data_IF_186705964668
#
_entry.id   IF_186705964668
#
_cell.length_a   1.000
_cell.length_b   1.000
_cell.length_c   1.000
_cell.angle_alpha   90.00
_cell.angle_beta   90.00
_cell.angle_gamma   90.00
#
_symmetry.space_group_name_H-M   'P 1'
#
loop_
_entity.id
_entity.type
_entity.pdbx_description
1 polymer ?
#
# COMPACT_ATOMS: atom_id res chain seq x y z
N UNK A 1 -6.86 -5.04 -7.35
CA UNK A 1 -5.36 -4.82 -7.39
C UNK A 1 -5.28 -4.12 -8.77
N UNK A 2 -4.66 -2.87 -8.75
CA UNK A 2 -4.58 -2.08 -9.74
C UNK A 2 -3.10 -2.48 -11.48
N UNK A 3 -3.79 -4.31 -11.75
CA UNK A 3 -3.06 -4.54 -12.62
C UNK A 3 -1.64 -5.45 -12.02
N UNK A 4 -1.84 -5.17 -10.44
CA UNK A 4 -0.73 -6.25 -10.06
C UNK A 4 -1.11 -7.14 -9.35
N UNK A 5 -0.54 -8.22 -9.85
CA UNK A 5 -1.11 -9.74 -9.10
C UNK A 5 0.26 -10.13 -8.03
N UNK A 6 -0.43 -10.10 -6.83
CA UNK A 6 0.60 -10.29 -5.99
C UNK A 6 0.40 -11.93 -5.09
N UNK A 7 1.46 -12.71 -5.23
CA UNK A 7 1.89 -13.81 -4.65
C UNK A 7 2.75 -14.01 -3.13
N UNK A 8 2.44 -14.03 -2.04
CA UNK A 8 2.69 -13.92 -0.58
C UNK A 8 2.13 -14.52 0.07
N UNK A 9 3.02 -15.49 1.04
CA UNK A 9 2.28 -15.57 2.40
C UNK A 9 2.26 -14.86 3.39
N UNK A 10 0.92 -14.81 3.99
CA UNK A 10 -0.19 -13.72 4.27
C UNK A 10 -0.34 -14.17 5.40
N UNK A 11 0.10 -13.52 6.96
CA UNK A 11 -0.74 -13.51 7.85
C UNK A 11 -1.87 -13.17 8.49
N UNK A 12 -2.37 -14.18 8.71
CA UNK A 12 -3.98 -13.83 9.28
C UNK A 12 -4.01 -12.57 10.43
N UNK A 13 -4.53 -11.92 10.25
CA UNK A 13 -4.42 -10.24 11.56
C UNK A 13 -5.89 -9.70 11.02
N UNK A 14 -6.26 -9.24 12.44
CA UNK A 14 -7.72 -8.59 12.05
C UNK A 14 -7.57 -7.09 11.83
N UNK A 15 -7.37 -6.55 10.53
CA UNK A 15 -7.34 -5.24 10.02
C UNK A 15 -8.69 -4.61 10.02
N UNK A 16 -9.70 -4.58 10.19
CA UNK A 16 -10.86 -3.66 10.69
C UNK A 16 -11.40 -3.70 9.45
N UNK A 17 -11.66 -2.29 8.45
CA UNK A 17 -11.92 -2.24 7.01
C UNK A 17 -10.74 -2.60 6.23
N UNK A 18 -9.30 -2.86 6.48
CA UNK A 18 -8.31 -3.36 5.60
C UNK A 18 -8.45 -4.56 5.53
N UNK A 19 -8.78 -4.56 3.88
CA UNK A 19 -8.37 -6.67 3.53
C UNK A 19 -6.97 -7.30 3.56
N UNK A 20 -5.96 -6.35 3.22
CA UNK A 20 -4.50 -7.21 3.37
C UNK A 20 -3.49 -5.84 3.41
N UNK A 21 -2.41 -5.65 4.56
CA UNK A 21 -1.36 -5.09 4.25
C UNK A 21 -0.16 -5.54 3.48
N UNK A 22 0.11 -4.94 2.72
CA UNK A 22 2.08 -5.73 2.27
C UNK A 22 3.04 -4.82 2.66
N UNK A 23 3.76 -5.89 3.96
CA UNK A 23 5.27 -4.97 4.38
C UNK A 23 5.91 -4.71 3.64
N UNK A 24 7.44 -4.81 4.04
CA UNK A 24 8.40 -4.31 3.76
C UNK A 24 9.33 -5.79 3.13
N UNK A 25 8.93 -6.67 3.23
CA UNK A 25 9.39 -8.48 3.12
C UNK A 25 9.00 -8.12 1.07
N UNK A 26 7.57 -8.18 1.39
CA UNK A 26 7.02 -7.91 0.20
C UNK A 26 7.35 -6.65 -0.92
N UNK A 27 7.75 -5.40 -0.38
CA UNK A 27 7.97 -4.46 -0.84
C UNK A 27 9.75 -4.83 -1.61
N UNK A 28 10.30 -5.41 -0.74
CA UNK A 28 11.77 -5.73 -1.24
C UNK A 28 12.02 -6.76 -2.02
N UNK A 29 10.66 -7.46 -2.72
CA UNK A 29 10.87 -8.20 -3.69
C UNK A 29 10.83 -7.10 -5.44
N UNK A 30 10.66 -5.97 -5.07
CA UNK A 30 9.86 -4.90 -6.14
C UNK A 30 11.22 -4.30 -6.82
N UNK A 31 12.68 -4.64 -6.09
CA UNK A 31 13.52 -3.77 -6.35
C UNK A 31 13.43 -2.06 -6.40
N UNK A 32 13.75 -1.68 -7.07
CA UNK A 32 13.82 -0.02 -6.87
C UNK A 32 12.65 0.44 -7.58
N UNK A 33 11.76 1.13 -7.00
CA UNK A 33 10.25 1.49 -6.74
C UNK A 33 10.21 3.29 -6.40
N UNK A 34 9.90 3.77 -7.55
CA UNK A 34 9.54 5.39 -6.85
C UNK A 34 8.53 5.65 -6.47
N UNK A 35 8.29 6.22 -5.77
CA UNK A 35 6.83 6.76 -4.47
C UNK A 35 7.40 8.20 -5.01
N UNK A 36 5.87 9.00 -5.36
CA UNK A 36 5.63 10.02 -4.54
C UNK A 36 4.20 10.40 -3.46
N UNK A 37 4.68 10.57 -2.60
CA UNK A 37 4.12 10.31 -1.27
C UNK A 37 3.02 11.84 -1.40
N UNK A 38 3.32 12.72 -2.01
CA UNK A 38 2.15 13.68 -2.49
C UNK A 38 1.23 13.29 -3.01
N UNK A 39 1.68 12.87 -4.55
CA UNK A 39 0.15 12.39 -5.51
C UNK A 39 -0.17 10.52 -4.84
N UNK A 40 0.04 10.30 -3.74
CA UNK A 40 -0.07 9.44 -3.36
C UNK A 40 -0.06 8.17 -4.69
N UNK A 41 1.39 8.24 -5.02
CA UNK A 41 1.97 6.89 -6.38
C UNK A 41 2.69 6.08 -6.30
N UNK A 42 2.88 4.83 -6.80
CA UNK A 42 3.79 4.24 -6.56
C UNK A 42 4.10 3.78 -7.91
N UNK A 43 5.30 3.92 -8.84
CA UNK A 43 5.80 2.74 -9.81
C UNK A 43 6.49 2.01 -9.72
N UNK A 44 6.57 0.89 -10.41
CA UNK A 44 6.70 -0.77 -10.41
C UNK A 44 7.33 -0.79 -11.43
N UNK A 45 9.21 -1.18 -11.76
CA UNK A 45 9.26 -1.64 -13.50
C UNK A 45 9.38 -2.93 -13.41
N UNK A 46 8.31 -3.82 -14.15
CA UNK A 46 8.18 -5.32 -14.15
C UNK A 46 8.54 -5.33 -15.57
N UNK A 47 9.85 -5.92 -15.52
CA UNK A 47 10.61 -6.22 -17.14
C UNK A 47 10.42 -5.12 -17.71
N UNK A 48 9.63 -4.92 -18.90
CA UNK A 48 9.27 -3.57 -19.80
C UNK A 48 8.34 -2.79 -19.67
N UNK A 49 7.42 -3.25 -18.36
CA UNK A 49 6.28 -2.37 -18.06
C UNK A 49 6.22 -1.50 -17.00
N UNK A 50 5.91 -0.37 -17.00
CA UNK A 50 5.84 0.25 -15.54
C UNK A 50 4.33 0.23 -15.26
N UNK A 51 4.01 -0.36 -13.65
CA UNK A 51 2.65 -0.50 -13.64
C UNK A 51 2.74 0.60 -12.53
N UNK A 52 2.08 1.68 -12.77
CA UNK A 52 1.39 2.71 -11.36
C UNK A 52 0.10 1.95 -10.50
N UNK A 53 0.74 2.03 -8.93
CA UNK A 53 -0.34 2.03 -8.19
C UNK A 53 -0.50 3.46 -7.42
N UNK A 54 -1.95 3.86 -7.38
CA UNK A 54 -2.26 5.24 -7.25
C UNK A 54 -3.01 4.77 -5.78
N UNK A 55 -3.08 5.75 -5.18
CA UNK A 55 -4.14 5.96 -3.90
C UNK A 55 -5.33 6.10 -4.16
N UNK A 56 -6.50 5.89 -3.47
CA UNK A 56 -7.29 5.96 -3.41
C UNK A 56 -8.02 7.29 -2.86
N UNK A 57 -8.72 8.55 -3.77
CA UNK A 57 -8.58 10.01 -2.24
C UNK A 57 -10.02 9.32 -1.27
N UNK A 58 -10.66 8.65 -2.08
CA UNK A 58 -11.94 8.06 -0.97
C UNK A 58 -11.49 7.08 0.18
N UNK A 59 -10.21 6.64 0.14
CA UNK A 59 -9.60 5.60 0.47
C UNK A 59 -8.65 6.94 1.96
N UNK A 60 -8.77 7.90 1.68
CA UNK A 60 -7.64 9.01 2.41
C UNK A 60 -7.75 8.86 3.64
N UNK A 61 -7.72 8.42 5.05
CA UNK A 61 -7.93 8.99 6.12
C UNK A 61 -7.57 10.66 6.13
N UNK A 62 -8.75 10.94 6.92
CA UNK A 62 -8.85 12.44 7.31
C UNK A 62 -7.90 12.61 8.26
N UNK A 63 -7.34 13.64 7.65
CA UNK A 63 -5.61 13.84 9.27
C UNK A 63 -6.44 13.68 10.45
N UNK A 64 -6.39 12.51 10.93
CA UNK A 64 -6.04 12.51 12.48
C UNK A 64 -5.11 12.33 13.30
N UNK A 65 -4.77 12.77 14.33
CA UNK A 65 -3.60 12.71 15.00
C UNK A 65 -3.37 11.16 15.51
N UNK A 66 -2.15 10.93 15.47
CA UNK A 66 -1.80 9.79 16.16
C UNK A 66 -2.31 9.46 17.33
N UNK A 67 -2.70 10.09 18.07
CA UNK A 67 -3.64 10.35 19.21
C UNK A 67 -4.86 10.09 19.24
N UNK A 68 -5.47 10.31 17.94
CA UNK A 68 -6.92 9.88 18.02
C UNK A 68 -6.87 8.60 17.10
N UNK A 69 -6.05 8.07 16.50
CA UNK A 69 -6.04 6.78 15.94
C UNK A 69 -5.79 5.74 17.00
N UNK A 70 -4.87 5.80 17.88
CA UNK A 70 -4.97 5.03 19.47
C UNK A 70 -6.17 5.16 20.53
N UNK A 71 -7.13 6.14 19.80
CA UNK A 71 -8.11 5.96 20.77
C UNK A 71 -9.67 5.20 20.22
N UNK A 72 -9.29 4.81 18.85
CA UNK A 72 -10.18 4.35 18.67
C UNK A 72 -9.85 2.99 17.44
N UNK A 73 -8.67 2.40 17.76
CA UNK A 73 -8.54 1.19 18.36
C UNK A 73 -8.62 0.47 19.73
#
# INVERSE_FOLDING_TARGET
MQGLIVVEDFLPLELGNTDVILGMPWLGTLGDVKVNWKMLTMKIKIRKAVIVLKGDPSLSWTEMSLKAMARAL
#
